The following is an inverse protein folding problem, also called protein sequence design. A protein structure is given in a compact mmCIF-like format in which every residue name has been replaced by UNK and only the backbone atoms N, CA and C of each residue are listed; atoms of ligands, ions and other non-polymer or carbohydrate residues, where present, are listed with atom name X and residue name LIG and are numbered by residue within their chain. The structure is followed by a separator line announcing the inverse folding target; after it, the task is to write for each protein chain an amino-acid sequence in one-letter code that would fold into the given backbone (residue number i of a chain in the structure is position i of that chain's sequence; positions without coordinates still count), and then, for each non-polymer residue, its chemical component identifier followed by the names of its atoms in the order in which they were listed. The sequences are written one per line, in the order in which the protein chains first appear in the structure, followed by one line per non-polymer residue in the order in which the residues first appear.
data_IF_207724697899
#
_entry.id   IF_207724697899
#
_cell.length_a   1.000
_cell.length_b   1.000
_cell.length_c   1.000
_cell.angle_alpha   90.00
_cell.angle_beta   90.00
_cell.angle_gamma   90.00
#
_symmetry.space_group_name_H-M   'P 1'
#
loop_
_entity.id
_entity.type
_entity.pdbx_description
1 polymer ?
#
# COMPACT_ATOMS: atom_id res chain seq x y z
N UNK A 1 17.49 -2.12 -52.08
CA UNK A 1 17.53 -3.44 -50.80
C UNK A 1 18.37 -2.68 -49.79
N UNK A 2 17.57 -2.31 -48.80
CA UNK A 2 17.89 -1.67 -47.27
C UNK A 2 17.76 -2.76 -46.49
N UNK A 3 19.16 -3.07 -46.17
CA UNK A 3 19.31 -4.64 -45.39
C UNK A 3 18.57 -3.57 -43.71
N UNK A 4 17.65 -4.23 -43.27
CA UNK A 4 17.44 -3.83 -41.68
C UNK A 4 18.69 -4.45 -41.12
N UNK A 5 19.68 -3.66 -40.48
CA UNK A 5 20.64 -4.63 -39.63
C UNK A 5 19.56 -5.01 -38.19
N UNK A 6 20.05 -6.51 -38.53
CA UNK A 6 19.45 -7.16 -37.10
C UNK A 6 20.72 -6.59 -36.29
N UNK A 7 20.38 -6.22 -35.03
CA UNK A 7 21.30 -6.25 -33.75
C UNK A 7 22.24 -7.72 -33.62
N UNK A 8 23.80 -7.39 -33.76
CA UNK A 8 25.01 -8.67 -33.86
C UNK A 8 24.24 -9.12 -32.47
N UNK A 9 24.21 -10.48 -32.60
CA UNK A 9 24.05 -11.63 -31.80
C UNK A 9 24.93 -11.52 -30.94
N UNK A 10 24.64 -10.52 -30.14
CA UNK A 10 25.78 -10.56 -28.46
C UNK A 10 26.00 -9.76 -27.90
N UNK A 11 25.14 -8.23 -28.84
CA UNK A 11 24.34 -7.19 -27.82
C UNK A 11 23.55 -7.74 -26.54
N UNK A 12 23.46 -6.96 -25.35
CA UNK A 12 23.43 -7.30 -23.89
C UNK A 12 22.38 -5.84 -24.03
N UNK A 13 20.72 -6.09 -24.74
CA UNK A 13 20.03 -5.46 -25.01
C UNK A 13 19.28 -4.64 -23.70
N UNK A 14 19.84 -5.82 -22.22
CA UNK A 14 19.20 -5.36 -21.00
C UNK A 14 19.24 -3.73 -20.47
N UNK A 15 17.79 -3.06 -20.28
CA UNK A 15 18.40 -1.54 -19.58
C UNK A 15 17.63 -1.50 -18.25
N UNK A 16 18.16 -1.79 -17.09
CA UNK A 16 17.92 -2.00 -15.94
C UNK A 16 18.28 -0.48 -15.57
N UNK A 17 17.21 -0.31 -14.89
CA UNK A 17 17.90 1.55 -13.72
C UNK A 17 18.10 1.08 -12.52
N UNK A 18 19.49 2.12 -12.48
CA UNK A 18 20.09 1.86 -10.98
C UNK A 18 19.36 2.03 -9.64
N UNK A 19 19.83 1.39 -8.81
CA UNK A 19 19.46 1.26 -7.34
C UNK A 19 19.53 2.90 -6.69
N UNK A 20 18.55 3.44 -6.28
CA UNK A 20 18.75 4.31 -5.70
C UNK A 20 19.47 4.33 -4.22
N UNK A 21 20.54 5.23 -4.20
CA UNK A 21 21.59 5.20 -3.02
C UNK A 21 20.31 5.56 -1.36
N UNK A 22 21.08 4.60 -0.28
CA UNK A 22 20.28 4.57 0.57
C UNK A 22 20.75 6.26 1.16
N UNK A 23 19.32 6.57 1.90
CA UNK A 23 19.98 7.85 2.91
C UNK A 23 20.80 7.71 4.42
N UNK A 24 20.94 8.31 4.70
CA UNK A 24 22.52 8.50 5.51
C UNK A 24 22.07 8.24 6.70
N UNK A 25 22.22 7.71 7.73
CA UNK A 25 22.13 7.54 9.07
C UNK A 25 22.37 9.34 10.09
N UNK A 26 21.40 9.37 10.64
CA UNK A 26 21.76 10.21 11.59
C UNK A 26 22.24 9.74 13.06
N UNK A 27 23.12 10.47 14.02
CA UNK A 27 24.40 10.50 14.66
C UNK A 27 23.20 10.38 16.00
N UNK A 28 23.91 11.18 16.85
CA UNK A 28 23.18 11.38 18.28
C UNK A 28 21.69 12.36 17.80
N UNK A 29 21.73 13.77 17.24
CA UNK A 29 20.85 14.25 17.19
C UNK A 29 20.49 14.51 15.52
N UNK A 30 19.46 14.24 14.98
CA UNK A 30 19.33 14.92 13.45
C UNK A 30 18.77 13.95 12.76
N UNK A 31 18.02 14.48 11.61
CA UNK A 31 16.99 13.68 10.92
C UNK A 31 17.96 12.22 9.56
N UNK A 32 17.56 11.65 9.76
CA UNK A 32 17.63 10.81 8.76
C UNK A 32 17.99 11.11 7.38
N UNK A 33 18.70 10.96 6.58
CA UNK A 33 18.65 11.43 5.18
C UNK A 33 17.38 10.84 4.32
N UNK A 34 17.32 11.94 2.96
CA UNK A 34 16.27 10.82 2.05
C UNK A 34 16.87 9.54 1.43
N UNK A 35 16.26 8.43 0.90
CA UNK A 35 16.66 7.73 0.08
C UNK A 35 16.63 8.30 -1.30
N UNK A 36 17.76 7.54 -1.88
CA UNK A 36 17.39 8.53 -3.39
C UNK A 36 16.25 7.52 -4.32
N UNK A 37 15.78 8.50 -5.59
CA UNK A 37 15.18 7.40 -6.23
C UNK A 37 15.88 6.52 -7.33
N UNK A 38 15.21 5.38 -7.59
CA UNK A 38 15.80 4.47 -8.21
C UNK A 38 15.64 5.01 -10.28
N UNK A 39 16.26 4.57 -10.59
CA UNK A 39 16.47 4.95 -12.01
C UNK A 39 15.37 4.27 -12.91
N UNK A 40 15.18 5.06 -14.12
CA UNK A 40 14.18 4.51 -14.96
C UNK A 40 15.20 3.47 -16.24
N UNK A 41 14.16 2.15 -15.98
CA UNK A 41 14.63 1.10 -17.27
C UNK A 41 14.59 1.76 -18.48
N UNK A 42 15.33 1.60 -19.25
CA UNK A 42 15.68 2.16 -20.50
C UNK A 42 14.65 1.91 -21.35
N UNK A 43 13.89 3.18 -21.81
CA UNK A 43 12.93 3.74 -23.00
C UNK A 43 13.08 3.00 -24.26
N UNK A 44 12.09 1.99 -25.09
CA UNK A 44 12.58 1.26 -26.37
C UNK A 44 13.45 0.30 -26.32
N UNK A 45 13.96 -0.46 -25.17
CA UNK A 45 14.75 -1.59 -25.39
C UNK A 45 14.00 -2.79 -26.00
N UNK A 46 13.94 -3.84 -26.88
CA UNK A 46 13.65 -5.07 -27.34
C UNK A 46 13.88 -6.10 -26.26
N UNK A 47 15.03 -5.54 -25.31
CA UNK A 47 15.05 -6.60 -23.89
C UNK A 47 14.32 -6.13 -22.56
N UNK A 48 14.46 -6.95 -21.54
CA UNK A 48 14.18 -6.41 -20.18
C UNK A 48 14.49 -5.14 -19.90
N UNK A 49 13.19 -4.52 -18.85
CA UNK A 49 13.20 -3.10 -19.24
C UNK A 49 12.84 -3.06 -17.28
N UNK A 50 13.93 -3.21 -16.29
CA UNK A 50 13.20 -2.94 -15.04
C UNK A 50 13.55 -1.42 -14.31
N UNK A 51 12.51 -0.86 -14.03
CA UNK A 51 13.38 0.76 -13.17
C UNK A 51 14.47 0.05 -11.91
N UNK A 52 15.17 0.80 -11.07
CA UNK A 52 15.71 0.78 -10.15
C UNK A 52 14.86 0.58 -9.41
N UNK A 53 15.45 0.19 -8.38
CA UNK A 53 14.58 0.47 -6.59
C UNK A 53 15.44 1.85 -6.10
N UNK A 54 13.85 2.35 -5.28
CA UNK A 54 14.45 3.40 -4.48
C UNK A 54 14.96 3.09 -3.32
N UNK A 55 15.83 4.01 -2.89
CA UNK A 55 16.88 3.92 -1.55
C UNK A 55 16.18 3.68 -0.36
N UNK A 56 16.26 3.21 0.37
CA UNK A 56 16.08 3.14 2.11
C UNK A 56 15.58 4.89 2.46
N UNK A 57 15.17 4.83 3.20
CA UNK A 57 15.64 6.50 3.94
C UNK A 57 16.30 6.20 5.04
N UNK A 58 17.48 7.30 6.06
CA UNK A 58 18.00 6.71 6.77
C UNK A 58 17.30 7.39 8.42
N UNK A 59 17.55 6.21 9.01
CA UNK A 59 17.54 6.56 10.82
C UNK A 59 17.25 7.88 11.07
N UNK A 60 16.73 8.22 11.79
CA UNK A 60 16.69 9.48 12.74
C UNK A 60 17.80 9.32 13.63
N UNK A 61 18.35 10.26 14.22
CA UNK A 61 19.18 10.40 15.50
C UNK A 61 18.89 9.51 16.78
N UNK A 62 19.60 9.27 17.19
CA UNK A 62 18.88 8.21 18.33
C UNK A 62 18.43 8.63 20.02
N UNK A 63 18.50 9.92 19.84
CA UNK A 63 18.00 11.18 20.73
C UNK A 63 16.48 11.52 20.25
N UNK A 64 17.17 12.43 19.45
CA UNK A 64 16.13 13.62 18.43
C UNK A 64 16.19 13.35 17.07
N UNK A 65 15.10 12.98 16.36
CA UNK A 65 15.27 12.36 14.95
C UNK A 65 14.50 12.28 14.13
N UNK A 66 13.72 12.82 13.41
CA UNK A 66 12.85 11.89 12.24
C UNK A 66 13.48 11.01 11.32
N UNK A 67 13.44 9.77 11.25
CA UNK A 67 13.65 8.77 9.98
C UNK A 67 13.77 10.10 8.76
N UNK A 68 14.20 9.62 7.88
CA UNK A 68 14.04 9.84 6.14
C UNK A 68 13.22 9.23 5.43
N UNK A 69 12.90 10.07 4.42
CA UNK A 69 11.51 8.95 3.83
C UNK A 69 12.39 8.49 2.83
N UNK A 70 11.70 7.13 2.45
CA UNK A 70 12.20 6.02 1.56
C UNK A 70 12.16 7.01 0.06
N UNK A 71 12.99 6.53 -1.11
CA UNK A 71 12.87 6.68 -2.42
C UNK A 71 12.18 6.21 -3.53
N UNK A 72 11.41 6.91 -4.49
CA UNK A 72 10.55 6.78 -5.24
C UNK A 72 11.56 5.50 -5.87
N UNK A 73 10.70 4.41 -6.01
CA UNK A 73 10.90 3.16 -7.66
C UNK A 73 10.93 3.90 -8.71
N UNK A 74 12.57 3.45 -9.81
CA UNK A 74 11.79 3.66 -11.04
C UNK A 74 11.38 3.32 -11.58
N UNK A 75 10.66 3.75 -13.16
CA UNK A 75 9.70 3.41 -13.90
C UNK A 75 10.84 2.51 -14.60
N UNK A 76 9.58 1.25 -14.97
CA UNK A 76 10.59 0.17 -16.28
C UNK A 76 9.46 0.42 -17.39
N UNK A 77 10.44 0.38 -18.40
CA UNK A 77 9.95 0.41 -20.44
C UNK A 77 8.47 0.29 -20.30
N UNK A 78 7.60 1.36 -20.65
CA UNK A 78 6.28 1.52 -21.19
C UNK A 78 6.15 1.33 -22.83
N UNK A 79 6.62 0.90 -23.50
CA UNK A 79 6.68 0.52 -24.79
C UNK A 79 6.28 -1.12 -25.27
N UNK A 80 5.03 -1.39 -25.68
CA UNK A 80 4.58 -2.40 -26.30
C UNK A 80 5.49 -2.65 -27.80
N UNK A 81 6.50 -3.56 -27.50
CA UNK A 81 7.01 -3.88 -28.83
C UNK A 81 6.91 -5.59 -28.95
N UNK A 82 6.42 -5.63 -30.65
CA UNK A 82 5.65 -7.11 -31.20
C UNK A 82 6.52 -7.78 -30.34
N UNK A 83 5.86 -8.85 -30.31
CA UNK A 83 5.48 -10.06 -29.40
C UNK A 83 7.19 -11.04 -29.50
N UNK A 84 7.98 -10.99 -28.73
CA UNK A 84 9.03 -11.44 -28.61
C UNK A 84 8.97 -12.90 -28.90
N UNK A 85 10.23 -13.45 -29.96
CA UNK A 85 10.24 -14.81 -29.89
C UNK A 85 10.05 -15.91 -28.97
N UNK A 86 9.68 -16.53 -28.95
CA UNK A 86 9.31 -17.51 -27.92
C UNK A 86 10.62 -18.24 -27.03
N UNK A 87 11.18 -17.67 -25.53
CA UNK A 87 11.98 -17.88 -24.62
C UNK A 87 12.79 -16.50 -23.96
N UNK A 88 12.41 -15.66 -24.87
CA UNK A 88 13.13 -14.11 -24.18
C UNK A 88 12.30 -13.43 -23.17
N UNK A 89 13.53 -13.13 -22.20
CA UNK A 89 12.70 -12.81 -20.80
C UNK A 89 12.71 -11.20 -21.35
N UNK A 90 11.52 -10.78 -21.33
CA UNK A 90 10.41 -9.43 -21.29
C UNK A 90 10.27 -8.91 -20.28
N UNK A 91 10.57 -8.89 -19.13
CA UNK A 91 10.62 -8.29 -17.67
C UNK A 91 10.39 -6.83 -18.05
N UNK A 92 9.20 -5.83 -17.64
CA UNK A 92 9.09 -4.59 -17.77
C UNK A 92 8.68 -4.47 -16.63
N UNK A 93 9.54 -4.45 -15.63
CA UNK A 93 8.53 -4.15 -13.59
C UNK A 93 9.14 -2.72 -13.34
N UNK A 94 8.24 -2.21 -12.29
CA UNK A 94 8.58 -0.66 -11.85
C UNK A 94 9.83 -1.40 -11.06
N UNK A 95 10.81 -0.15 -10.38
CA UNK A 95 11.02 -0.51 -9.44
C UNK A 95 10.55 -0.38 -7.65
N UNK A 96 10.84 -1.51 -7.08
CA UNK A 96 9.80 -0.82 -5.41
C UNK A 96 10.18 0.57 -4.80
N UNK A 97 9.43 1.20 -4.82
CA UNK A 97 9.91 2.62 -3.40
C UNK A 97 10.44 2.04 -1.89
N UNK A 98 11.30 2.55 -2.24
CA UNK A 98 12.65 2.41 -0.54
C UNK A 98 12.05 2.78 0.45
N UNK A 99 11.74 1.99 1.85
CA UNK A 99 11.23 1.74 3.14
C UNK A 99 11.62 3.34 3.16
N UNK A 100 10.83 4.06 4.64
CA UNK A 100 11.05 5.11 5.60
C UNK A 100 11.92 4.54 6.27
N UNK A 101 12.64 4.88 7.06
CA UNK A 101 13.72 5.31 7.82
C UNK A 101 12.76 5.62 9.28
N UNK A 102 13.38 4.78 9.87
CA UNK A 102 12.77 4.89 11.57
C UNK A 102 13.55 5.90 12.46
N UNK A 103 12.96 6.70 13.06
CA UNK A 103 13.33 7.77 14.46
C UNK A 103 13.82 6.68 15.47
N UNK A 104 14.51 7.66 16.11
CA UNK A 104 15.26 7.54 17.47
C UNK A 104 14.51 7.32 18.70
N UNK A 105 14.66 7.97 19.65
CA UNK A 105 14.00 7.87 20.83
C UNK A 105 12.63 8.78 21.22
N UNK A 106 12.89 10.43 20.28
CA UNK A 106 12.07 11.26 20.30
C UNK A 106 11.75 11.73 18.45
N UNK A 107 10.98 11.44 17.98
CA UNK A 107 10.64 11.53 16.22
C UNK A 107 9.63 10.85 15.48
N UNK A 108 9.56 11.05 14.26
CA UNK A 108 8.77 10.57 13.88
C UNK A 108 9.43 9.79 12.54
N UNK A 109 8.75 8.41 12.17
CA UNK A 109 9.13 7.89 10.94
C UNK A 109 8.88 8.63 9.89
N UNK A 110 9.84 8.06 8.84
CA UNK A 110 9.75 9.09 7.76
C UNK A 110 8.75 7.79 6.76
N UNK A 111 8.14 8.74 5.55
CA UNK A 111 7.36 7.87 4.90
C UNK A 111 8.14 6.84 3.75
N UNK A 112 7.24 6.04 3.66
CA UNK A 112 7.79 4.89 1.88
C UNK A 112 7.85 5.27 0.69
N UNK A 113 8.39 5.11 0.04
CA UNK A 113 8.66 5.84 -1.30
C UNK A 113 7.75 5.05 -2.21
N UNK A 114 6.76 5.72 -2.65
CA UNK A 114 5.98 4.95 -3.82
C UNK A 114 6.93 4.19 -4.84
N UNK A 115 6.46 2.80 -5.15
CA UNK A 115 6.26 2.11 -6.33
C UNK A 115 6.84 2.50 -7.53
N UNK A 116 7.55 2.16 -8.58
CA UNK A 116 7.49 3.06 -10.56
C UNK A 116 6.75 2.12 -10.81
N UNK A 117 6.15 2.73 -12.12
CA UNK A 117 5.39 2.25 -12.79
C UNK A 117 5.96 0.82 -13.44
N UNK A 118 5.38 -0.25 -13.99
CA UNK A 118 6.55 -0.79 -15.18
C UNK A 118 4.75 -1.22 -16.43
N UNK A 119 5.40 -1.64 -17.85
CA UNK A 119 4.31 -2.76 -18.67
C UNK A 119 3.74 -3.55 -17.54
N UNK A 120 4.62 -4.99 -17.03
CA UNK A 120 3.88 -6.16 -16.80
C UNK A 120 3.78 -5.94 -15.28
N UNK A 121 4.81 -5.26 -14.75
CA UNK A 121 4.27 -5.51 -12.77
C UNK A 121 5.08 -3.57 -12.68
N UNK A 122 3.67 -3.52 -11.75
CA UNK A 122 4.58 -2.23 -10.82
C UNK A 122 4.52 -2.16 -9.73
N UNK A 123 5.73 -1.80 -9.51
CA UNK A 123 6.97 -1.67 -8.33
C UNK A 123 5.99 -1.76 -6.83
N UNK A 124 6.18 -2.35 -6.21
CA UNK A 124 5.62 -2.15 -4.73
C UNK A 124 5.96 -0.80 -3.76
N UNK A 125 5.05 -0.16 -3.23
CA UNK A 125 5.10 0.83 -2.64
C UNK A 125 6.27 0.84 -1.42
N UNK A 126 7.11 1.38 -0.94
CA UNK A 126 8.20 0.88 0.11
C UNK A 126 7.21 1.21 1.43
N UNK A 127 7.45 0.23 2.77
CA UNK A 127 6.80 0.31 4.15
C UNK A 127 7.17 1.94 4.59
N UNK A 128 6.41 2.28 5.39
CA UNK A 128 6.61 3.47 6.84
C UNK A 128 7.85 3.06 7.50
N UNK A 129 8.13 4.25 8.08
CA UNK A 129 9.22 3.70 8.88
C UNK A 129 8.30 3.99 10.49
N UNK A 130 9.70 3.72 11.68
CA UNK A 130 8.51 3.38 12.65
C UNK A 130 8.78 4.52 13.63
N UNK A 131 7.81 4.94 14.45
CA UNK A 131 7.83 6.07 15.22
C UNK A 131 8.68 5.89 16.19
N UNK A 132 9.36 6.87 16.71
CA UNK A 132 10.25 7.12 18.51
C UNK A 132 9.84 5.94 19.44
N UNK A 133 11.11 5.36 20.23
CA UNK A 133 10.93 4.28 20.68
C UNK A 133 10.24 5.19 22.08
N UNK A 134 10.17 6.07 22.03
CA UNK A 134 9.62 7.13 23.61
C UNK A 134 8.36 7.44 23.12
N UNK A 135 8.27 8.50 22.27
CA UNK A 135 7.48 9.52 21.33
C UNK A 135 7.77 9.65 19.90
N UNK A 136 6.86 9.43 19.07
CA UNK A 136 6.83 9.55 17.43
C UNK A 136 5.73 8.93 16.75
N UNK A 137 5.03 9.73 15.84
CA UNK A 137 4.16 8.69 15.01
C UNK A 137 5.05 8.09 13.67
N UNK A 138 4.64 7.18 13.35
CA UNK A 138 5.19 6.36 12.21
C UNK A 138 4.93 7.09 10.82
N UNK A 139 5.67 6.58 9.90
CA UNK A 139 5.26 7.22 8.61
C UNK A 139 4.87 6.13 7.78
N UNK A 140 3.84 7.06 6.55
CA UNK A 140 3.22 6.32 6.04
C UNK A 140 3.34 5.61 5.03
N UNK A 141 2.87 4.49 4.67
CA UNK A 141 3.50 3.32 3.48
C UNK A 141 3.11 4.58 2.19
N UNK A 142 4.22 3.64 1.05
CA UNK A 142 4.34 4.74 0.16
C UNK A 142 3.31 4.09 -1.42
N UNK A 143 2.33 4.47 -1.96
CA UNK A 143 1.70 4.18 -3.14
C UNK A 143 2.35 2.92 -4.24
N UNK A 144 1.67 1.82 -4.35
CA UNK A 144 1.67 0.97 -5.51
C UNK A 144 2.27 1.50 -6.90
N UNK A 145 2.92 0.88 -7.16
CA UNK A 145 3.29 1.43 -9.26
C UNK A 145 1.95 0.72 -9.58
N UNK A 146 2.00 1.39 -10.53
CA UNK A 146 1.08 1.67 -11.43
C UNK A 146 1.74 0.61 -12.74
N UNK A 147 0.71 -0.44 -13.22
CA UNK A 147 1.24 -1.22 -14.30
C UNK A 147 0.22 -1.08 -15.67
N UNK A 148 0.64 -1.38 -17.16
CA UNK A 148 -0.53 -1.22 -17.93
C UNK A 148 -0.87 -2.77 -18.17
N UNK A 149 -0.27 -3.73 -17.78
CA UNK A 149 -0.75 -5.29 -18.09
C UNK A 149 0.12 -5.82 -16.91
N UNK A 150 -0.66 -7.09 -16.82
CA UNK A 150 -0.34 -8.14 -15.79
C UNK A 150 -0.85 -7.13 -13.97
N UNK A 151 0.63 -7.23 -13.37
CA UNK A 151 -0.19 -7.14 -12.00
C UNK A 151 0.56 -5.80 -11.36
N UNK A 152 -0.24 -4.63 -10.97
CA UNK A 152 0.11 -3.44 -10.20
C UNK A 152 0.76 -3.93 -9.21
N UNK A 153 1.69 -2.52 -8.40
CA UNK A 153 2.05 -3.03 -7.15
C UNK A 153 1.11 -2.49 -5.88
N UNK A 154 1.69 -3.85 -4.59
CA UNK A 154 0.99 -3.15 -3.67
C UNK A 154 1.39 -2.42 -3.20
N UNK A 155 0.22 -1.28 -2.31
CA UNK A 155 0.73 0.01 -0.98
C UNK A 155 1.50 -0.88 -0.53
N UNK A 156 2.46 0.06 0.18
CA UNK A 156 3.80 -0.31 1.47
C UNK A 156 2.77 -0.55 2.59
N UNK A 157 2.91 -0.68 3.81
CA UNK A 157 2.55 -1.31 4.58
C UNK A 157 2.98 0.22 5.49
N UNK A 158 1.97 0.86 6.25
CA UNK A 158 1.82 2.32 6.97
C UNK A 158 3.10 1.59 8.12
N UNK A 159 4.12 2.20 8.73
CA UNK A 159 4.75 2.46 9.54
C UNK A 159 4.26 2.20 11.12
N UNK A 160 4.30 1.43 12.06
CA UNK A 160 4.04 1.25 13.92
C UNK A 160 5.02 2.22 14.56
N UNK A 161 4.04 2.77 15.22
CA UNK A 161 4.31 3.82 16.44
C UNK A 161 5.45 2.65 17.58
N UNK A 162 6.87 2.54 17.77
CA UNK A 162 7.22 1.91 18.35
C UNK A 162 6.93 2.28 20.09
N UNK A 163 6.65 3.47 19.91
CA UNK A 163 6.94 4.08 21.59
C UNK A 163 5.99 3.46 22.56
N UNK A 164 5.55 4.89 23.86
CA UNK A 164 4.81 4.74 24.84
C UNK A 164 3.89 5.64 24.03
N UNK A 165 4.12 7.02 23.19
CA UNK A 165 3.13 7.66 22.53
C UNK A 165 3.52 7.98 20.98
N UNK A 166 2.67 7.54 19.83
CA UNK A 166 2.63 7.85 18.84
C UNK A 166 1.32 7.29 18.05
N UNK A 167 0.92 7.85 16.61
CA UNK A 167 0.35 7.16 15.97
C UNK A 167 0.70 6.53 14.98
N UNK A 168 0.15 5.09 14.89
CA UNK A 168 0.47 4.45 13.29
C UNK A 168 0.61 5.40 11.92
N UNK A 169 1.81 5.01 11.32
CA UNK A 169 1.05 5.18 9.74
C UNK A 169 -0.28 4.74 8.43
N UNK A 170 -0.29 5.70 7.93
CA UNK A 170 -1.55 5.31 7.15
C UNK A 170 -0.90 3.99 5.99
N UNK A 171 -1.36 3.41 5.53
CA UNK A 171 -1.12 2.24 4.00
C UNK A 171 -1.25 2.83 3.10
N UNK A 172 -0.43 2.60 2.55
CA UNK A 172 -0.23 3.16 0.82
C UNK A 172 -1.32 2.57 -0.40
N UNK A 173 -1.81 3.46 -1.26
CA UNK A 173 -2.70 2.77 -1.90
C UNK A 173 -1.78 1.54 -3.01
N UNK A 174 -2.64 0.49 -3.12
CA UNK A 174 -2.18 0.17 -4.27
C UNK A 174 -1.98 0.49 -5.64
N UNK A 175 -1.35 0.30 -6.38
CA UNK A 175 -1.21 0.67 -7.89
C UNK A 175 -2.51 -0.09 -8.53
N UNK A 176 -2.88 0.84 -9.45
CA UNK A 176 -3.44 0.70 -10.54
C UNK A 176 -2.97 0.13 -12.02
N UNK A 177 -4.01 -0.83 -12.44
CA UNK A 177 -4.08 -1.01 -13.63
C UNK A 177 -4.92 -0.79 -14.69
N UNK A 178 -4.19 0.30 -15.97
CA UNK A 178 -4.59 1.12 -16.99
C UNK A 178 -4.42 0.26 -18.19
N UNK A 179 -5.00 -1.28 -18.45
CA UNK A 179 -4.93 -1.86 -18.95
C UNK A 179 -5.83 -1.55 -20.85
N UNK A 180 -4.87 -1.33 -22.08
CA UNK A 180 -5.13 -1.72 -22.90
C UNK A 180 -5.39 -2.81 -23.49
N UNK A 181 -5.14 -3.78 -23.10
CA UNK A 181 -5.38 -5.35 -24.04
C UNK A 181 -5.50 -6.57 -22.68
N UNK A 182 -6.52 -7.24 -23.19
CA UNK A 182 -7.54 -8.54 -22.34
C UNK A 182 -6.79 -9.65 -22.16
N UNK A 183 -5.74 -9.02 -20.98
CA UNK A 183 -5.27 -9.95 -20.19
C UNK A 183 -5.53 -10.26 -19.20
N UNK A 184 -5.49 -11.33 -18.29
CA UNK A 184 -5.85 -11.60 -16.88
C UNK A 184 -4.99 -10.59 -16.19
N UNK A 185 -5.28 -9.28 -15.42
CA UNK A 185 -4.62 -8.60 -14.91
C UNK A 185 -5.57 -8.21 -13.26
N UNK A 186 -4.33 -7.62 -12.71
CA UNK A 186 -4.82 -7.64 -10.92
C UNK A 186 -4.11 -6.26 -10.71
N UNK A 187 -5.38 -5.54 -10.04
CA UNK A 187 -4.60 -4.19 -9.37
C UNK A 187 -3.88 -4.12 -7.74
N UNK A 188 -3.20 -3.63 -7.54
CA UNK A 188 -2.15 -3.53 -6.38
C UNK A 188 -2.91 -3.42 -5.27
N UNK A 189 -2.72 -4.46 -4.35
CA UNK A 189 -3.63 -4.41 -2.80
C UNK A 189 -3.68 -2.82 -2.21
N UNK A 190 -4.23 -2.20 -1.41
CA UNK A 190 -4.06 -1.28 -0.54
C UNK A 190 -2.74 -1.99 0.37
N UNK A 191 -1.77 -1.11 0.97
CA UNK A 191 -1.31 -1.17 2.54
C UNK A 191 -1.78 -1.19 3.63
N UNK A 192 -1.40 -1.98 4.82
CA UNK A 192 -2.28 -2.50 6.01
C UNK A 192 -1.31 -0.94 6.98
N UNK A 193 -2.32 -0.44 7.51
CA UNK A 193 -2.39 0.43 8.53
C UNK A 193 -1.50 0.17 9.78
N UNK A 194 -0.73 1.17 10.01
CA UNK A 194 0.39 0.68 11.25
C UNK A 194 -0.23 0.80 12.41
N UNK A 195 0.20 0.52 13.68
CA UNK A 195 0.04 0.41 14.83
C UNK A 195 0.41 1.47 15.49
N UNK A 196 -0.71 2.07 16.98
CA UNK A 196 -0.26 2.77 17.74
C UNK A 196 0.88 2.30 18.86
N UNK A 197 0.72 3.53 19.80
CA UNK A 197 2.19 3.45 21.02
C UNK A 197 0.86 2.90 22.03
N UNK A 198 2.24 2.45 22.92
CA UNK A 198 1.65 1.52 24.34
C UNK A 198 0.87 2.20 24.95
N UNK A 199 1.09 3.48 25.28
CA UNK A 199 0.26 3.95 25.91
C UNK A 199 -1.27 4.65 26.02
N UNK A 200 -0.80 5.60 24.43
CA UNK A 200 -1.36 6.48 24.03
C UNK A 200 -1.17 6.34 22.26
N UNK A 201 -1.64 5.74 21.39
CA UNK A 201 -1.45 5.79 20.18
C UNK A 201 -3.06 5.39 19.04
N UNK A 202 -3.53 6.27 18.39
CA UNK A 202 -4.54 5.35 17.46
C UNK A 202 -3.90 4.71 16.68
N UNK A 203 -4.39 3.30 15.54
CA UNK A 203 -3.97 2.45 14.28
C UNK A 203 -3.86 3.59 13.40
N UNK A 204 -2.82 3.46 12.17
CA UNK A 204 -3.50 3.98 11.12
C UNK A 204 -4.34 3.76 9.94
N UNK A 205 -4.77 4.51 9.35
CA UNK A 205 -5.86 3.66 8.27
C UNK A 205 -5.06 2.72 6.89
N UNK A 206 -5.82 1.77 6.62
CA UNK A 206 -5.75 0.77 6.05
C UNK A 206 -5.66 1.58 4.31
N UNK A 207 -4.48 1.46 3.62
CA UNK A 207 -4.36 2.19 1.68
C UNK A 207 -5.89 1.22 1.31
N UNK A 208 -5.84 2.04 -0.03
CA UNK A 208 -6.95 1.74 -1.32
C UNK A 208 -6.98 0.82 -1.76
N UNK A 209 -7.33 -0.15 -2.28
CA UNK A 209 -7.16 -0.98 -3.25
C UNK A 209 -7.24 -0.12 -4.32
N UNK A 210 -6.04 -0.67 -5.30
CA UNK A 210 -5.76 -0.21 -6.52
C UNK A 210 -7.20 -0.57 -7.96
N UNK A 211 -7.14 0.13 -8.78
CA UNK A 211 -8.53 -0.16 -9.74
C UNK A 211 -8.02 -1.10 -10.83
N UNK A 212 -8.70 -1.75 -11.63
CA UNK A 212 -8.31 -2.74 -12.63
C UNK A 212 -9.70 -2.57 -14.00
N UNK A 213 -9.34 -1.58 -15.14
CA UNK A 213 -10.49 -1.80 -16.19
C UNK A 213 -10.35 -3.38 -16.82
N UNK A 214 -9.43 -4.51 -16.78
CA UNK A 214 -9.22 -5.90 -17.56
C UNK A 214 -9.10 -6.69 -16.64
N UNK A 215 -9.16 -6.76 -15.19
CA UNK A 215 -8.93 -7.91 -14.19
C UNK A 215 -9.34 -7.43 -12.86
N UNK A 216 -8.60 -7.87 -12.31
CA UNK A 216 -9.50 -8.16 -10.36
C UNK A 216 -8.68 -7.07 -10.08
N UNK A 217 -9.94 -5.96 -9.06
CA UNK A 217 -9.43 -5.05 -9.06
C UNK A 217 -8.89 -5.41 -7.47
N UNK A 218 -7.84 -4.85 -6.81
CA UNK A 218 -7.24 -4.76 -4.92
C UNK A 218 -8.13 -4.48 -4.27
N UNK A 219 -7.51 -5.51 -3.08
CA UNK A 219 -8.14 -5.59 -2.07
C UNK A 219 -7.73 -4.06 -1.38
N UNK A 220 -8.83 -3.64 -0.41
CA UNK A 220 -8.63 -2.48 0.68
C UNK A 220 -7.37 -2.67 1.48
N UNK A 221 -6.65 -1.99 2.17
CA UNK A 221 -5.78 -2.56 3.49
C UNK A 221 -6.63 -2.53 4.43
N UNK A 222 -6.13 -3.01 5.44
CA UNK A 222 -6.80 -3.44 6.80
C UNK A 222 -6.11 -2.29 7.65
N UNK A 223 -7.36 -1.70 8.80
CA UNK A 223 -6.65 -0.70 9.62
C UNK A 223 -5.86 -0.72 10.73
N UNK A 224 -4.91 -0.26 10.90
CA UNK A 224 -3.85 -0.42 12.27
C UNK A 224 -4.74 -0.80 13.35
N UNK A 225 -3.86 -1.48 14.23
CA UNK A 225 -4.33 -1.22 15.63
C UNK A 225 -4.21 -0.32 16.48
N UNK A 226 -4.85 0.25 17.27
CA UNK A 226 -4.28 0.61 18.51
C UNK A 226 -4.07 -0.35 19.66
N UNK A 227 -2.63 -0.61 20.25
CA UNK A 227 -1.90 -1.37 20.92
C UNK A 227 -1.95 -1.17 22.57
N UNK A 228 -1.87 0.19 22.31
CA UNK A 228 -2.02 0.81 23.75
C UNK A 228 -3.16 0.99 24.86
N UNK A 229 -2.90 1.40 25.71
CA UNK A 229 -4.47 2.10 27.09
C UNK A 229 -5.21 2.70 26.14
N UNK A 230 -4.74 3.32 25.37
CA UNK A 230 -5.93 4.82 24.79
C UNK A 230 -5.28 4.58 23.36
N UNK A 231 -6.81 5.02 22.68
CA UNK A 231 -6.52 5.38 21.17
C UNK A 231 -7.40 4.40 19.94
N UNK A 232 -7.72 4.70 18.81
CA UNK A 232 -8.93 4.10 18.52
C UNK A 232 -7.92 3.54 17.48
N UNK A 233 -8.58 2.41 16.61
CA UNK A 233 -8.54 1.88 15.82
C UNK A 233 -8.23 2.44 14.17
N UNK A 234 -7.70 1.88 13.37
CA UNK A 234 -7.43 3.02 12.09
C UNK A 234 -8.78 2.03 11.32
N UNK A 235 -9.50 2.77 10.33
CA UNK A 235 -10.95 2.73 9.32
C UNK A 235 -9.82 1.44 8.20
N UNK A 236 -10.40 0.63 7.55
CA UNK A 236 -10.02 -0.23 6.63
C UNK A 236 -10.30 0.57 5.61
N UNK A 237 -9.65 0.21 4.27
CA UNK A 237 -9.38 0.63 3.14
C UNK A 237 -10.43 -0.20 2.08
N UNK A 238 -11.04 0.97 1.34
CA UNK A 238 -12.36 0.49 0.53
C UNK A 238 -11.30 -0.41 -0.73
N UNK A 239 -11.79 -1.33 -0.82
CA UNK A 239 -11.60 -2.58 -2.23
C UNK A 239 -11.77 -1.10 -3.67
N UNK A 240 -10.56 -1.94 -4.57
CA UNK A 240 -10.96 -1.25 -5.59
C UNK A 240 -11.79 -1.40 -6.94
N UNK A 241 -12.27 -1.11 -7.94
CA UNK A 241 -12.89 -1.68 -8.75
C UNK A 241 -12.26 -2.47 -10.25
N UNK A 242 -12.97 -3.76 -10.56
CA UNK A 242 -12.34 -5.02 -11.36
C UNK A 242 -13.65 -5.33 -12.13
N UNK A 243 -13.17 -6.55 -12.94
CA UNK A 243 -13.94 -7.29 -13.82
C UNK A 243 -13.99 -8.63 -12.22
N UNK A 244 -13.53 -8.84 -11.48
CA UNK A 244 -13.49 -9.10 -10.16
C UNK A 244 -13.22 -7.59 -9.54
N UNK A 245 -14.70 -7.38 -8.02
CA UNK A 245 -14.40 -6.54 -7.12
C UNK A 245 -13.44 -6.60 -6.04
N UNK A 246 -12.63 -5.38 -5.23
CA UNK A 246 -11.85 -5.47 -4.25
C UNK A 246 -12.65 -5.73 -3.11
N UNK A 247 -12.24 -6.52 -1.77
CA UNK A 247 -12.81 -6.57 -1.02
C UNK A 247 -11.92 -5.04 0.19
N UNK A 248 -13.43 -4.80 1.05
CA UNK A 248 -12.74 -3.01 1.39
C UNK A 248 -12.15 -4.28 2.69
N UNK A 249 -11.19 -3.75 3.20
CA UNK A 249 -10.35 -4.22 4.19
C UNK A 249 -10.73 -3.59 5.84
N UNK A 250 -10.61 -4.67 6.96
CA UNK A 250 -10.90 -4.57 7.88
C UNK A 250 -11.17 -3.65 8.98
N UNK A 251 -11.87 -2.84 9.60
CA UNK A 251 -11.18 -1.66 10.70
C UNK A 251 -10.24 -2.31 12.21
N UNK A 252 -8.97 -1.50 12.30
CA UNK A 252 -8.31 -1.99 13.58
C UNK A 252 -9.46 -1.81 14.76
N UNK A 253 -8.99 -2.43 15.86
CA UNK A 253 -9.15 -2.69 17.28
C UNK A 253 -8.60 -1.63 17.77
N UNK A 254 -9.58 -0.93 18.73
CA UNK A 254 -8.99 0.40 20.02
C UNK A 254 -7.94 -0.33 20.76
N UNK A 255 -7.54 0.53 21.56
CA UNK A 255 -6.67 0.30 22.94
C UNK A 255 -7.36 -0.03 23.57
N UNK A 256 -6.85 -1.36 24.65
CA UNK A 256 -7.30 -1.86 25.62
C UNK A 256 -8.52 -1.50 26.62
N UNK A 257 -7.93 0.01 27.11
CA UNK A 257 -9.03 0.46 28.06
C UNK A 257 -10.06 1.45 27.55
N UNK A 258 -9.83 2.81 26.97
CA UNK A 258 -10.29 3.23 25.68
C UNK A 258 -10.04 4.18 24.80
N UNK A 259 -11.18 3.55 23.58
CA UNK A 259 -11.13 4.17 21.95
C UNK A 259 -12.27 3.31 21.81
N UNK A 260 -12.55 3.54 20.26
CA UNK A 260 -13.69 3.30 19.36
C UNK A 260 -12.53 2.33 18.64
N UNK A 261 -13.12 0.64 17.76
CA UNK A 261 -13.03 0.33 17.03
C UNK A 261 -12.85 1.36 15.38
N UNK A 262 -12.15 0.92 14.50
CA UNK A 262 -12.14 1.45 13.18
C UNK A 262 -13.04 0.89 12.31
N UNK A 263 -13.94 1.46 11.32
CA UNK A 263 -14.60 1.55 10.58
C UNK A 263 -14.28 0.32 9.64
N UNK A 264 -14.98 -0.36 9.19
CA UNK A 264 -14.80 -1.99 7.87
C UNK A 264 -14.41 -0.25 6.94
N UNK A 265 -13.74 -1.03 5.74
CA UNK A 265 -14.00 -0.45 4.24
C UNK A 265 -14.89 -1.10 3.15
N UNK A 266 -15.50 -0.03 2.80
CA UNK A 266 -16.59 -0.44 1.96
C UNK A 266 -16.03 -1.99 0.86
N UNK A 267 -16.62 -2.62 -0.18
CA UNK A 267 -15.95 -3.85 -1.13
C UNK A 267 -16.57 -2.60 -2.34
N UNK A 268 -16.17 -3.17 -3.56
CA UNK A 268 -15.75 -2.39 -4.74
C UNK A 268 -17.26 -2.76 -5.27
N UNK A 269 -18.09 -1.54 -5.99
CA UNK A 269 -19.68 -1.89 -6.88
C UNK A 269 -19.19 -2.74 -7.64
N UNK A 270 -20.19 -3.04 -8.18
CA UNK A 270 -20.18 -4.08 -9.36
C UNK A 270 -20.92 -3.99 -10.46
N UNK A 271 -21.13 -4.72 -11.25
CA UNK A 271 -22.04 -4.41 -12.80
C UNK A 271 -23.17 -5.02 -13.11
N UNK A 272 -24.05 -5.03 -13.70
CA UNK A 272 -24.90 -6.38 -14.10
C UNK A 272 -24.43 -7.85 -14.23
N UNK A 273 -23.26 -7.90 -14.63
CA UNK A 273 -22.15 -9.33 -15.01
C UNK A 273 -21.09 -9.24 -13.92
N UNK A 274 -21.17 -8.60 -12.87
CA UNK A 274 -19.94 -9.02 -12.13
C UNK A 274 -20.53 -8.47 -10.40
N UNK A 275 -20.17 -9.66 -9.77
CA UNK A 275 -20.72 -9.39 -8.26
C UNK A 275 -19.70 -8.37 -7.30
N UNK A 276 -20.67 -7.79 -6.68
CA UNK A 276 -20.17 -6.46 -5.95
C UNK A 276 -19.03 -7.23 -4.74
N UNK A 277 -17.81 -6.21 -4.83
CA UNK A 277 -16.96 -6.51 -3.49
C UNK A 277 -17.71 -6.71 -2.31
N UNK A 278 -16.91 -7.93 -1.38
CA UNK A 278 -17.61 -7.60 0.22
C UNK A 278 -16.87 -6.54 1.01
N UNK A 279 -17.87 -5.99 1.71
CA UNK A 279 -17.46 -5.18 3.00
C UNK A 279 -16.52 -5.65 3.78
N UNK A 280 -15.69 -4.34 4.87
CA UNK A 280 -14.94 -5.18 5.68
C UNK A 280 -15.38 -5.30 7.12
N UNK A 281 -15.06 -5.86 8.03
CA UNK A 281 -15.71 -6.01 9.09
C UNK A 281 -15.08 -4.57 10.02
N UNK A 282 -15.96 -4.48 10.95
CA UNK A 282 -15.56 -3.27 12.28
C UNK A 282 -14.67 -3.68 13.13
N UNK A 283 -13.76 -2.95 13.67
CA UNK A 283 -13.12 -3.07 14.63
C UNK A 283 -13.66 -3.31 16.24
N UNK A 284 -13.06 -3.94 16.97
CA UNK A 284 -13.30 -3.59 17.95
C UNK A 284 -13.14 -2.49 19.45
N UNK A 285 -13.99 -2.16 19.82
CA UNK A 285 -13.53 -0.65 20.98
C UNK A 285 -12.60 -1.27 21.97
N UNK A 286 -12.39 -0.67 22.76
CA UNK A 286 -11.98 -0.71 24.25
C UNK A 286 -12.64 -1.24 25.27
N UNK A 287 -12.59 -1.85 26.15
CA UNK A 287 -13.25 -2.59 27.56
C UNK A 287 -14.20 -1.53 28.64
N UNK A 288 -13.41 -0.38 28.36
CA UNK A 288 -14.32 0.40 29.44
C UNK A 288 -15.00 1.74 28.54
N UNK A 289 -14.66 2.61 27.71
CA UNK A 289 -15.40 3.40 26.92
C UNK A 289 -15.08 3.15 25.38
N UNK A 290 -15.59 3.64 24.86
CA UNK A 290 -15.68 3.06 23.57
C UNK A 290 -17.02 2.49 22.27
N UNK A 291 -16.52 3.37 21.12
CA UNK A 291 -18.01 2.33 20.03
C UNK A 291 -17.06 1.15 19.11
N UNK A 292 -17.70 0.31 18.82
CA UNK A 292 -17.28 -0.61 17.85
C UNK A 292 -16.96 -0.16 16.73
N UNK A 293 -16.06 -0.03 15.75
CA UNK A 293 -16.34 0.18 14.50
C UNK A 293 -17.73 -0.40 13.40
N UNK A 294 -18.14 0.26 12.25
CA UNK A 294 -18.86 -0.07 11.80
C UNK A 294 -18.59 -1.33 10.97
N UNK A 295 -19.00 -1.76 9.99
CA UNK A 295 -18.76 -2.47 8.66
C UNK A 295 -19.06 -2.32 8.19
N UNK A 296 -18.20 -2.35 6.69
CA UNK A 296 -18.47 -1.74 5.80
C UNK A 296 -19.32 -1.97 4.95
N UNK A 297 -19.77 -1.24 3.55
CA UNK A 297 -20.49 -2.11 3.05
C UNK A 297 -20.32 -3.08 1.99
N UNK A 298 -21.45 -3.64 2.13
CA UNK A 298 -21.07 -4.51 0.16
C UNK A 298 -21.44 -3.92 -1.37
N UNK A 299 -20.54 -3.82 -1.91
CA UNK A 299 -20.35 -3.36 -3.20
C UNK A 299 -21.74 -3.51 -3.89
N UNK A 300 -22.74 -2.43 -4.14
CA UNK A 300 -23.74 -2.80 -5.21
C UNK A 300 -23.69 -2.89 -6.18
N UNK A 301 -24.86 -4.14 -6.72
CA UNK A 301 -24.75 -4.73 -7.80
C UNK A 301 -26.16 -4.30 -8.43
N UNK A 302 -26.03 -4.45 -10.18
CA UNK A 302 -27.67 -3.55 -10.85
C UNK A 302 -27.81 -5.03 -11.91
N UNK A 303 -27.13 -6.40 -10.77
CA UNK A 303 -27.65 -7.36 -11.83
C UNK A 303 -27.62 -8.81 -11.42
N UNK A 304 -27.61 -9.95 -12.54
CA UNK A 304 -28.01 -11.24 -12.17
C UNK A 304 -26.53 -11.97 -10.77
N UNK A 305 -25.44 -11.36 -10.75
CA UNK A 305 -24.31 -11.24 -10.47
C UNK A 305 -24.69 -11.31 -8.68
N UNK A 306 -25.29 -10.44 -8.03
CA UNK A 306 -25.55 -9.83 -6.97
C UNK A 306 -24.45 -9.07 -6.07
N UNK A 307 -25.17 -7.94 -5.21
CA UNK A 307 -23.87 -7.30 -4.55
C UNK A 307 -23.11 -7.95 -3.73
N UNK A 308 -22.02 -7.29 -3.10
CA UNK A 308 -21.02 -7.38 -1.98
C UNK A 308 -22.13 -8.02 -0.71
N UNK A 309 -21.37 -9.01 0.16
CA UNK A 309 -21.74 -8.61 1.43
C UNK A 309 -21.57 -7.61 2.25
N UNK A 310 -22.36 -7.16 3.14
CA UNK A 310 -21.78 -6.17 3.79
C UNK A 310 -20.91 -6.80 4.95
N UNK A 311 -19.94 -6.07 5.61
CA UNK A 311 -19.00 -6.46 6.75
C UNK A 311 -19.33 -6.49 8.06
N UNK A 312 -19.19 -7.34 9.08
CA UNK A 312 -19.53 -7.29 10.27
C UNK A 312 -19.25 -5.79 10.93
N UNK A 313 -20.29 -5.40 12.46
CA UNK A 313 -20.02 -4.62 13.09
C UNK A 313 -19.09 -4.98 14.59
N UNK A 314 -17.95 -4.32 14.94
CA UNK A 314 -16.90 -4.44 16.04
C UNK A 314 -17.93 -4.44 17.13
N UNK A 315 -17.20 -4.86 18.15
CA UNK A 315 -17.42 -4.76 19.72
C UNK A 315 -17.70 -3.78 20.27
N UNK A 316 -18.66 -3.66 20.89
CA UNK A 316 -18.85 -2.15 21.94
C UNK A 316 -18.08 -2.63 23.17
N UNK A 317 -17.85 -1.52 24.07
CA UNK A 317 -16.91 -1.13 25.64
C UNK A 317 -18.29 -1.40 26.32
N UNK A 318 -17.74 -1.39 27.64
CA UNK A 318 -19.07 -1.76 28.71
C UNK A 318 -19.63 -0.23 28.71
N UNK A 319 -18.72 0.82 28.20
CA UNK A 319 -19.85 2.17 28.14
C UNK A 319 -19.37 2.32 26.54
N UNK A 320 -20.56 1.76 25.40
CA UNK A 320 -20.29 2.23 24.04
C UNK A 320 -21.35 1.32 23.11
N UNK A 321 -22.09 1.56 22.71
CA UNK A 321 -22.44 1.07 21.56
C UNK A 321 -21.69 0.02 20.55
N UNK A 322 -22.09 -1.54 20.20
CA UNK A 322 -21.33 -2.10 19.34
C UNK A 322 -21.46 -1.40 17.73
N UNK A 323 -20.93 -1.61 17.13
CA UNK A 323 -20.93 -0.92 15.36
C UNK A 323 -21.81 -1.64 14.64
N UNK A 324 -22.70 -0.97 14.02
CA UNK A 324 -23.61 -1.50 12.84
C UNK A 324 -22.91 -2.08 11.93
N UNK A 325 -23.90 -3.20 11.45
CA UNK A 325 -23.08 -3.95 10.35
C UNK A 325 -23.24 -3.10 8.85
N UNK A 326 -22.75 -3.41 8.24
CA UNK A 326 -22.12 -2.92 6.24
C UNK A 326 -24.12 -3.55 6.02
N UNK A 327 -24.36 -2.90 5.29
CA UNK A 327 -25.16 -3.27 3.86
C UNK A 327 -25.13 -4.02 3.28
N UNK A 328 -25.52 -5.36 2.82
CA UNK A 328 -25.61 -5.88 1.27
C UNK A 328 -26.02 -4.98 0.36
N UNK A 329 -25.44 -5.53 -0.99
CA UNK A 329 -25.60 -4.59 -1.73
C UNK A 329 -26.31 -5.16 -3.51
#
# INVERSE_FOLDING_TARGET
MGEILKPADGENTDKFGGAGGNGGAAGLLGNGGAGGAGGVGGAGSNGPARGGDGGHGGTGGQLLGNGGDGGHGGAGATRDISLPAPGENTDKFGGAGGDGGAAGLLGNGGAGGAGGSGLTRGGDGGAGGSGGSFAGNAGGGGAGGIATEGVAGAGGTGGSAGGWFGQGGAGGAGGDIRASKIVPTSAGRGGDGGAGGMLAGSGGAGGQGGTSNGGTGGNGGDGGHARGLFGDGGNGGYGGFGRSQGRGGDGGNAGLLIGNGGNGGWGAAGTNSVAGGRGGDGGDAGILFGFGGNGGDGGLSGGLAGGGEGGTGGRGAAIGAPGAPGADG
#
